data_IF_538395795047
#
_entry.id   IF_538395795047
#
_cell.length_a   1.000
_cell.length_b   1.000
_cell.length_c   1.000
_cell.angle_alpha   90.00
_cell.angle_beta   90.00
_cell.angle_gamma   90.00
#
_symmetry.space_group_name_H-M   'P 1'
#
loop_
_entity.id
_entity.type
_entity.pdbx_description
1 polymer ?
#
# COMPACT_ATOMS: atom_id res chain seq x y z
N UNK A 1 0.95 1.15 10.71
CA UNK A 1 1.02 -0.33 10.33
C UNK A 1 -0.17 -0.98 9.62
N UNK A 2 -0.93 -1.32 8.81
CA UNK A 2 -1.94 -1.75 8.28
C UNK A 2 -1.87 -3.01 7.81
N UNK A 3 -2.89 -4.13 8.69
CA UNK A 3 -2.91 -4.94 8.31
C UNK A 3 -4.30 -5.66 6.98
N UNK A 4 -4.11 -6.13 6.22
CA UNK A 4 -4.82 -6.26 5.26
C UNK A 4 -4.49 -8.03 4.91
N UNK A 5 -5.63 -8.39 4.03
CA UNK A 5 -6.12 -9.64 4.03
C UNK A 5 -4.94 -10.39 3.25
N UNK A 6 -4.54 -11.76 3.71
CA UNK A 6 -3.18 -12.27 3.52
C UNK A 6 -3.30 -12.97 1.96
N UNK A 7 -4.32 -12.91 1.06
CA UNK A 7 -4.75 -13.53 0.04
C UNK A 7 -4.46 -12.18 -1.21
N UNK A 8 -3.86 -10.95 -0.56
CA UNK A 8 -3.71 -9.69 -1.04
C UNK A 8 -2.81 -10.14 -2.42
N UNK A 9 -3.24 -9.30 -3.59
CA UNK A 9 -1.98 -10.10 -4.41
C UNK A 9 -1.03 -9.08 -4.27
N UNK A 10 0.44 -9.36 -5.04
CA UNK A 10 1.16 -8.61 -4.57
C UNK A 10 1.32 -7.27 -5.75
N UNK A 11 0.26 -7.46 -7.11
CA UNK A 11 0.33 -6.22 -8.06
C UNK A 11 -0.47 -5.13 -7.02
N UNK A 12 -1.46 -5.71 -6.66
CA UNK A 12 -2.37 -4.74 -5.39
C UNK A 12 -1.66 -4.26 -4.18
N UNK A 13 -0.71 -4.74 -3.62
CA UNK A 13 0.48 -4.06 -2.59
C UNK A 13 1.28 -3.45 -3.51
N UNK A 14 1.57 -3.26 -4.58
CA UNK A 14 2.72 -2.95 -5.46
C UNK A 14 1.67 -1.13 -5.86
N UNK A 15 0.37 -1.10 -6.43
CA UNK A 15 -0.70 -0.38 -6.57
C UNK A 15 -0.47 0.54 -5.00
N UNK A 16 -0.57 0.11 -4.01
CA UNK A 16 -0.91 1.06 -2.78
C UNK A 16 0.42 1.90 -2.91
N UNK A 17 1.66 0.58 -2.71
CA UNK A 17 3.06 1.30 -2.80
C UNK A 17 2.99 2.80 -3.59
N UNK A 18 2.41 2.34 -5.06
CA UNK A 18 2.40 3.47 -6.23
C UNK A 18 1.50 4.80 -5.85
N UNK A 19 0.66 4.58 -5.45
CA UNK A 19 -0.36 5.49 -4.89
C UNK A 19 0.53 6.29 -3.77
N UNK A 20 0.84 6.01 -2.39
CA UNK A 20 1.16 6.71 -1.39
C UNK A 20 2.71 6.99 -1.84
N UNK A 21 3.93 6.94 -2.62
CA UNK A 21 4.68 7.27 -3.21
C UNK A 21 4.51 8.72 -4.55
N UNK A 22 3.12 8.24 -5.22
CA UNK A 22 3.23 9.54 -5.83
C UNK A 22 2.61 10.81 -4.79
N UNK A 23 1.91 10.48 -3.99
CA UNK A 23 1.72 11.68 -3.01
C UNK A 23 2.45 12.37 -2.23
N UNK A 24 3.51 11.25 -1.94
CA UNK A 24 5.05 12.15 -1.44
C UNK A 24 5.56 12.68 -2.24
N UNK A 25 6.04 12.25 -3.89
CA UNK A 25 6.68 12.97 -4.69
C UNK A 25 6.12 14.29 -4.73
N UNK A 26 4.91 14.00 -5.63
CA UNK A 26 3.84 15.51 -5.58
C UNK A 26 4.20 16.45 -5.03
N UNK A 27 3.81 16.42 -4.03
CA UNK A 27 4.01 16.79 -2.55
C UNK A 27 5.26 17.57 -1.72
N UNK A 28 6.31 16.93 -2.12
CA UNK A 28 7.66 16.81 -1.65
C UNK A 28 7.43 16.37 0.11
N UNK A 29 6.69 15.57 0.10
CA UNK A 29 6.06 14.72 1.44
C UNK A 29 7.61 13.60 1.37
N UNK A 30 7.71 13.46 3.34
CA UNK A 30 8.22 12.17 3.33
C UNK A 30 7.41 11.28 3.42
N UNK A 31 7.04 10.35 2.75
CA UNK A 31 5.20 9.16 2.83
C UNK A 31 6.06 7.79 3.05
N UNK A 32 5.31 6.64 3.90
CA UNK A 32 5.74 5.59 4.02
C UNK A 32 5.05 4.27 3.90
N UNK A 33 4.94 3.58 3.24
CA UNK A 33 4.00 2.21 3.32
C UNK A 33 4.57 1.58 4.58
N UNK A 34 3.69 0.51 5.51
CA UNK A 34 3.76 -0.40 5.89
C UNK A 34 2.58 -1.41 6.31
N UNK A 35 2.44 -2.16 5.12
CA UNK A 35 1.47 -3.35 5.36
C UNK A 35 1.83 -4.31 5.65
N UNK A 36 1.19 -4.86 6.05
CA UNK A 36 0.92 -6.40 6.45
C UNK A 36 0.01 -7.18 5.85
N UNK A 37 0.25 -8.02 5.00
CA UNK A 37 -0.23 -9.63 4.29
C UNK A 37 -1.03 -10.62 5.76
N UNK A 38 -1.86 -10.44 6.38
CA UNK A 38 -2.07 -11.51 6.96
C UNK A 38 -2.23 -13.02 6.93
N UNK A 39 -1.48 -13.91 6.47
CA UNK A 39 -1.78 -15.16 6.01
C UNK A 39 -2.56 -15.98 6.56
N UNK A 40 -4.17 -16.20 5.69
CA UNK A 40 -4.82 -17.13 6.21
C UNK A 40 -5.61 -16.26 7.37
N UNK A 41 -6.04 -15.49 7.44
CA UNK A 41 -6.81 -13.89 7.68
C UNK A 41 -7.47 -13.69 6.68
N UNK A 42 -8.57 -12.89 6.79
CA UNK A 42 -9.49 -12.15 6.13
C UNK A 42 -10.16 -10.84 7.12
N UNK A 43 -10.53 -10.03 6.30
CA UNK A 43 -11.38 -8.93 6.64
C UNK A 43 -12.46 -9.08 7.93
N UNK A 44 -12.18 -8.43 8.84
CA UNK A 44 -13.16 -8.95 9.97
C UNK A 44 -12.18 -9.60 11.27
N UNK A 45 -11.19 -10.22 11.09
CA UNK A 45 -10.41 -10.58 11.47
C UNK A 45 -9.14 -10.08 12.33
N UNK A 46 -8.24 -9.75 13.31
CA UNK A 46 -7.28 -9.37 13.98
C UNK A 46 -6.18 -10.11 14.01
N UNK A 47 -4.92 -9.44 13.67
CA UNK A 47 -3.69 -9.66 13.79
C UNK A 47 -3.41 -9.33 15.69
N UNK A 48 -2.31 -10.18 16.05
CA UNK A 48 -1.92 -9.83 16.92
C UNK A 48 -0.53 -10.19 17.17
N UNK A 49 0.38 -9.14 17.07
CA UNK A 49 1.52 -8.60 17.34
C UNK A 49 2.69 -9.63 18.75
N UNK A 50 1.41 -9.59 19.56
CA UNK A 50 2.33 -9.52 21.36
C UNK A 50 2.73 -8.47 21.39
N UNK A 51 2.81 -8.65 22.59
CA UNK A 51 3.74 -7.99 23.86
C UNK A 51 3.26 -6.22 23.56
N UNK A 52 4.14 -5.41 23.71
CA UNK A 52 4.12 -3.68 23.47
C UNK A 52 3.78 -3.77 21.63
N UNK A 53 3.80 -4.72 20.69
CA UNK A 53 3.65 -4.28 19.07
C UNK A 53 1.72 -4.24 19.25
N UNK A 54 1.08 -4.92 19.78
CA UNK A 54 -0.54 -4.58 20.32
C UNK A 54 -0.78 -5.96 19.34
N UNK A 55 -1.81 -5.27 18.73
CA UNK A 55 -2.80 -5.80 17.65
C UNK A 55 -3.34 -5.26 16.57
N UNK A 56 -3.85 -5.67 15.50
CA UNK A 56 -4.46 -4.47 13.99
C UNK A 56 -5.49 -5.71 13.61
N UNK A 57 -6.85 -4.75 13.43
CA UNK A 57 -7.67 -5.17 12.38
C UNK A 57 -7.71 -5.06 11.13
N UNK A 58 -7.95 -6.61 10.42
CA UNK A 58 -7.39 -6.68 8.94
C UNK A 58 -8.93 -5.89 8.19
N UNK A 59 -8.78 -4.38 7.50
CA UNK A 59 -9.10 -3.80 6.80
C UNK A 59 -9.42 -4.32 5.22
N UNK A 60 -10.45 -4.02 4.65
CA UNK A 60 -10.74 -4.55 3.44
C UNK A 60 -9.78 -3.62 2.52
N UNK A 61 -9.36 -4.48 1.47
CA UNK A 61 -8.60 -3.75 0.23
C UNK A 61 -9.85 -4.02 -1.05
N UNK A 62 -9.33 -3.13 -2.24
CA UNK A 62 -10.33 -2.61 -3.20
C UNK A 62 -10.07 -4.29 -4.20
N UNK A 63 -11.40 -5.21 -4.27
CA UNK A 63 -11.82 -5.96 -5.54
C UNK A 63 -10.41 -6.04 -6.58
N UNK A 64 -10.70 -4.67 -7.25
CA UNK A 64 -10.06 -4.62 -8.40
C UNK A 64 -8.58 -4.63 -8.85
N UNK A 65 -8.49 -5.15 -10.14
CA UNK A 65 -6.74 -5.77 -10.52
C UNK A 65 -5.96 -4.38 -10.82
N UNK A 66 -5.02 -4.18 -10.44
CA UNK A 66 -4.05 -3.29 -10.88
C UNK A 66 -2.72 -4.32 -11.75
N UNK A 67 -2.84 -5.46 -12.13
CA UNK A 67 -2.09 -5.81 -12.71
C UNK A 67 -1.64 -5.12 -14.39
N UNK A 68 -2.15 -4.74 -14.92
CA UNK A 68 -1.67 -4.31 -15.93
C UNK A 68 -1.05 -3.23 -15.69
N UNK A 69 -0.90 -2.28 -14.45
CA UNK A 69 -0.43 -0.96 -14.19
C UNK A 69 0.74 -1.24 -13.77
N UNK A 70 0.68 -2.78 -13.34
CA UNK A 70 2.02 -2.99 -12.51
C UNK A 70 3.02 -3.29 -13.16
N UNK A 71 2.33 -4.29 -14.63
CA UNK A 71 3.52 -5.18 -15.34
C UNK A 71 4.06 -4.31 -16.43
N UNK A 72 3.67 -3.09 -16.38
CA UNK A 72 3.86 -1.71 -17.53
C UNK A 72 5.42 -1.64 -16.90
N UNK A 73 5.92 -1.56 -15.79
CA UNK A 73 7.56 -1.88 -15.43
C UNK A 73 7.77 0.21 -16.06
N UNK A 74 9.51 -0.19 -16.20
CA UNK A 74 9.74 1.40 -16.25
C UNK A 74 10.06 2.18 -14.97
N UNK A 75 10.32 3.81 -15.61
CA UNK A 75 10.10 4.92 -14.67
C UNK A 75 9.34 5.81 -14.62
N UNK A 76 8.70 6.09 -13.47
CA UNK A 76 7.76 7.65 -13.60
C UNK A 76 8.51 8.78 -13.29
N UNK A 77 8.97 9.37 -14.58
CA UNK A 77 9.40 10.72 -14.33
C UNK A 77 9.17 11.53 -13.53
N UNK A 78 10.10 12.96 -13.26
CA UNK A 78 9.96 13.69 -11.86
C UNK A 78 8.91 14.70 -12.45
N UNK A 79 8.12 15.16 -11.13
CA UNK A 79 6.97 15.98 -11.52
C UNK A 79 7.67 17.28 -12.34
N UNK A 80 6.35 17.83 -13.12
CA UNK A 80 7.18 19.82 -13.11
C UNK A 80 7.10 20.78 -11.96
N UNK A 81 7.87 20.63 -11.63
CA UNK A 81 8.31 21.63 -10.28
C UNK A 81 7.81 23.02 -10.45
N UNK A 82 8.06 23.70 -12.17
CA UNK A 82 7.37 25.09 -12.30
C UNK A 82 5.77 25.63 -12.16
N UNK A 83 4.83 24.82 -11.88
CA UNK A 83 3.61 24.41 -11.81
C UNK A 83 3.28 24.52 -10.13
N UNK A 84 4.38 24.18 -8.92
CA UNK A 84 3.97 25.25 -7.99
C UNK A 84 3.89 26.63 -7.85
N UNK A 85 2.80 27.05 -7.11
CA UNK A 85 2.54 28.60 -6.91
C UNK A 85 3.59 28.83 -5.63
#
# INVERSE_FOLDING_TARGET
MIAIPGNTKPSTISAIIADEISIGVINSKTTAVRLIPAYGKDVGDEVEFGGLLGKAPIIAVNPYGCDNFIKRGGRIPAPIQSLRN
#
